data_IF_615090420731
#
_entry.id   IF_615090420731
#
_cell.length_a   1.000
_cell.length_b   1.000
_cell.length_c   1.000
_cell.angle_alpha   90.00
_cell.angle_beta   90.00
_cell.angle_gamma   90.00
#
_symmetry.space_group_name_H-M   'P 1'
#
loop_
_entity.id
_entity.type
_entity.pdbx_description
1 polymer ?
#
# COMPACT_ATOMS: atom_id res chain seq x y z
N UNK A 1 15.07 17.09 -22.23
CA UNK A 1 14.35 17.40 -21.94
C UNK A 1 13.31 16.32 -21.58
N UNK A 2 13.16 15.45 -19.91
CA UNK A 2 12.96 13.96 -20.01
C UNK A 2 11.71 14.87 -19.56
N UNK A 3 10.45 14.24 -20.43
CA UNK A 3 8.93 14.43 -19.86
C UNK A 3 9.01 13.31 -18.95
N UNK A 4 8.31 13.78 -17.59
CA UNK A 4 7.84 13.39 -16.29
C UNK A 4 6.76 12.70 -16.46
N UNK A 5 5.72 11.69 -17.12
CA UNK A 5 4.25 11.55 -17.51
C UNK A 5 4.04 10.95 -15.78
N UNK A 6 3.19 11.68 -15.06
CA UNK A 6 3.19 11.48 -14.15
C UNK A 6 1.47 11.32 -14.23
N UNK A 7 0.70 10.67 -13.27
CA UNK A 7 -0.92 10.24 -13.01
C UNK A 7 -0.74 11.28 -11.05
N UNK A 8 -1.56 11.51 -10.81
CA UNK A 8 -1.96 11.50 -9.04
C UNK A 8 -3.88 11.47 -9.83
N UNK A 9 -4.14 10.62 -9.22
CA UNK A 9 -5.84 9.72 -8.96
C UNK A 9 -5.74 9.95 -7.92
N UNK A 10 -7.06 10.56 -7.23
CA UNK A 10 -7.74 10.81 -5.85
C UNK A 10 -9.57 10.07 -6.33
N UNK A 11 -9.76 9.57 -5.18
CA UNK A 11 -10.82 8.62 -5.36
C UNK A 11 -11.57 8.78 -3.86
N UNK A 12 -12.85 9.55 -4.05
CA UNK A 12 -13.61 9.42 -2.52
C UNK A 12 -13.76 8.30 -2.03
N UNK A 13 -13.32 7.96 -0.64
CA UNK A 13 -14.13 6.82 -0.20
C UNK A 13 -15.01 6.90 0.73
N UNK A 14 -15.34 5.79 1.86
CA UNK A 14 -16.25 5.44 2.67
C UNK A 14 -17.47 5.24 2.34
N UNK A 15 -18.93 5.61 2.88
CA UNK A 15 -20.01 5.62 2.45
C UNK A 15 -20.34 4.20 2.63
N UNK A 16 -20.79 3.25 1.97
CA UNK A 16 -21.17 1.94 2.53
C UNK A 16 -20.29 0.80 3.02
N UNK A 17 -18.85 1.58 2.58
CA UNK A 17 -17.53 1.05 2.95
C UNK A 17 -16.69 1.27 4.55
N UNK A 18 -17.45 2.43 5.05
CA UNK A 18 -17.65 2.85 6.02
C UNK A 18 -18.45 2.61 7.25
N UNK A 19 -19.25 1.46 6.39
CA UNK A 19 -20.72 1.13 7.57
C UNK A 19 -20.41 -0.33 8.53
N UNK A 20 -19.66 -0.70 7.43
CA UNK A 20 -18.68 -2.04 8.25
C UNK A 20 -17.72 -1.81 9.25
N UNK A 21 -18.24 -2.91 9.92
CA UNK A 21 -16.76 -2.85 11.42
C UNK A 21 -15.51 -3.39 10.80
N UNK A 22 -14.16 -2.67 11.18
CA UNK A 22 -13.02 -3.03 10.46
C UNK A 22 -12.49 -4.26 11.02
N UNK A 23 -13.15 -5.04 11.95
CA UNK A 23 -13.18 -6.36 12.35
C UNK A 23 -13.78 -7.48 11.66
N UNK A 24 -14.57 -6.76 10.82
CA UNK A 24 -15.50 -7.98 10.38
C UNK A 24 -14.87 -8.41 9.18
N UNK A 25 -13.58 -7.43 8.51
CA UNK A 25 -12.56 -8.02 7.51
C UNK A 25 -11.14 -8.27 7.45
N UNK A 26 -10.25 -7.85 6.69
CA UNK A 26 -9.03 -7.70 6.51
C UNK A 26 -8.75 -6.80 5.94
N UNK A 27 -9.10 -5.61 5.86
CA UNK A 27 -9.12 -4.27 5.41
C UNK A 27 -9.14 -3.52 6.70
N UNK A 28 -7.55 -3.27 6.59
CA UNK A 28 -7.46 -2.19 8.46
C UNK A 28 -7.61 -1.24 8.31
N UNK A 29 -8.75 -0.06 7.16
CA UNK A 29 -9.41 1.04 7.13
C UNK A 29 -10.07 0.84 6.55
N UNK A 30 -11.82 1.90 7.69
CA UNK A 30 -13.18 1.63 6.38
C UNK A 30 -13.16 3.14 6.57
N UNK A 31 -12.63 4.07 7.18
CA UNK A 31 -13.01 5.64 7.71
C UNK A 31 -12.45 6.58 6.81
N UNK A 32 -11.80 6.27 5.98
CA UNK A 32 -10.56 7.08 4.96
C UNK A 32 -11.98 7.81 4.40
N UNK A 33 -11.68 9.13 3.67
CA UNK A 33 -12.42 10.03 3.27
C UNK A 33 -11.83 9.89 1.50
N UNK A 34 -10.69 9.93 0.93
CA UNK A 34 -10.01 9.77 -0.10
C UNK A 34 -8.76 8.59 -0.09
N UNK A 35 -8.75 8.01 -1.04
CA UNK A 35 -7.52 7.03 -1.65
C UNK A 35 -6.68 8.03 -2.64
N UNK A 36 -5.86 7.79 -2.86
CA UNK A 36 -4.93 8.82 -3.03
C UNK A 36 -3.55 7.52 -3.89
N UNK A 37 -3.96 7.40 -5.14
CA UNK A 37 -2.60 6.64 -6.15
C UNK A 37 -1.83 7.50 -7.18
N UNK A 38 -0.53 7.44 -7.29
CA UNK A 38 0.65 8.33 -7.66
C UNK A 38 1.02 6.65 -8.76
N UNK A 39 0.58 7.32 -9.77
CA UNK A 39 1.74 6.80 -10.95
C UNK A 39 2.58 7.71 -11.90
N UNK A 40 3.92 6.88 -12.35
CA UNK A 40 4.55 7.51 -13.52
C UNK A 40 5.00 6.34 -14.30
N UNK A 41 4.81 6.73 -15.41
CA UNK A 41 5.01 5.68 -16.84
C UNK A 41 5.83 6.81 -17.67
N UNK A 42 7.03 5.60 -17.91
CA UNK A 42 8.16 6.04 -18.65
C UNK A 42 8.42 4.95 -20.17
N UNK A 43 9.01 5.29 -21.30
CA UNK A 43 9.16 4.19 -22.21
C UNK A 43 10.49 4.03 -22.53
N UNK A 44 11.52 4.94 -21.81
CA UNK A 44 12.76 4.52 -21.92
C UNK A 44 13.52 3.84 -20.70
N UNK A 45 13.87 2.92 -20.49
CA UNK A 45 14.84 2.67 -19.24
C UNK A 45 15.92 3.45 -18.28
N UNK A 46 16.36 4.79 -19.26
CA UNK A 46 17.08 5.81 -18.28
C UNK A 46 16.55 6.66 -17.93
N UNK A 47 15.07 6.54 -18.03
CA UNK A 47 14.15 7.72 -17.51
C UNK A 47 13.55 7.26 -16.08
N UNK A 48 13.50 5.96 -16.22
CA UNK A 48 13.20 5.18 -14.73
C UNK A 48 13.98 5.83 -12.99
N UNK A 49 14.82 6.22 -12.85
CA UNK A 49 15.24 6.83 -11.96
C UNK A 49 15.01 8.03 -11.93
N UNK A 50 14.66 9.15 -12.47
CA UNK A 50 14.14 9.97 -12.27
C UNK A 50 12.78 10.02 -12.43
N UNK A 51 11.60 9.15 -12.78
CA UNK A 51 10.58 9.13 -12.38
C UNK A 51 10.07 8.77 -11.14
N UNK A 52 10.84 7.54 -10.90
CA UNK A 52 10.79 6.86 -9.43
C UNK A 52 11.47 7.88 -8.40
N UNK A 53 12.24 8.67 -8.59
CA UNK A 53 12.56 10.05 -7.55
C UNK A 53 11.41 10.95 -7.50
N UNK A 54 10.83 10.84 -8.46
CA UNK A 54 9.56 12.46 -8.57
C UNK A 54 8.93 11.96 -7.74
N UNK A 55 8.30 10.57 -7.98
CA UNK A 55 7.01 9.93 -7.03
C UNK A 55 7.16 9.66 -5.61
N UNK A 56 8.97 8.96 -5.31
CA UNK A 56 8.91 9.40 -4.12
C UNK A 56 8.95 10.79 -3.26
N UNK A 57 9.66 11.66 -4.10
CA UNK A 57 9.70 13.25 -3.89
C UNK A 57 7.85 13.34 -3.11
N UNK A 58 6.78 13.62 -4.28
CA UNK A 58 5.76 14.06 -3.85
C UNK A 58 5.13 12.48 -2.76
N UNK A 59 5.52 11.56 -2.71
CA UNK A 59 4.92 10.43 -1.38
C UNK A 59 5.58 11.21 0.01
N UNK A 60 6.95 11.56 0.26
CA UNK A 60 7.17 12.27 1.44
C UNK A 60 6.34 13.79 1.55
N UNK A 61 6.44 14.61 0.23
CA UNK A 61 5.73 15.76 0.76
C UNK A 61 4.52 15.51 1.17
N UNK A 62 3.20 14.58 0.97
CA UNK A 62 2.20 14.28 1.00
C UNK A 62 1.66 13.51 2.54
N UNK A 63 2.72 13.47 3.54
CA UNK A 63 3.24 12.10 4.47
C UNK A 63 2.66 13.04 5.44
N UNK A 64 2.42 14.68 5.67
CA UNK A 64 1.73 15.10 6.81
C UNK A 64 0.21 15.52 6.37
N UNK A 65 -0.39 14.49 5.07
CA UNK A 65 -1.94 14.89 4.77
C UNK A 65 -1.82 13.02 4.72
N UNK A 66 -1.32 12.16 5.06
CA UNK A 66 -1.60 11.03 4.94
C UNK A 66 -2.05 10.28 6.36
N UNK A 67 -3.49 9.25 5.68
CA UNK A 67 -3.28 8.41 7.16
C UNK A 67 -2.32 7.45 7.06
N UNK A 68 -2.21 7.07 8.01
CA UNK A 68 -1.81 6.06 8.65
C UNK A 68 -1.90 4.56 8.04
N UNK A 69 -2.42 4.67 7.02
CA UNK A 69 -2.66 3.22 6.25
C UNK A 69 -1.94 3.01 4.76
N UNK A 70 -1.82 1.59 3.87
CA UNK A 70 -1.61 1.68 2.86
C UNK A 70 -2.68 1.02 1.89
N UNK A 71 -2.56 0.68 1.02
CA UNK A 71 -3.31 -0.35 0.07
C UNK A 71 -2.60 -1.42 -0.08
N UNK A 72 -2.46 -2.72 0.34
CA UNK A 72 -1.85 -3.85 0.30
C UNK A 72 -1.44 -4.05 -1.78
N UNK A 73 -2.41 -3.56 -2.32
CA UNK A 73 -2.44 -3.86 -3.83
C UNK A 73 -1.80 -3.26 -4.34
N UNK A 74 -0.92 -1.69 -4.32
CA UNK A 74 -0.11 -0.50 -4.65
C UNK A 74 1.03 -0.89 -3.60
N UNK A 75 1.26 -1.85 -3.25
CA UNK A 75 2.78 -1.90 -2.09
C UNK A 75 3.75 -1.94 -3.12
N UNK A 76 4.79 -1.06 -2.65
CA UNK A 76 6.52 -1.10 -3.79
C UNK A 76 7.11 -2.37 -3.23
N UNK A 77 7.79 -2.78 -4.29
CA UNK A 77 8.86 -3.63 -4.27
C UNK A 77 9.94 -3.29 -2.88
N UNK A 78 10.20 -2.60 -2.80
CA UNK A 78 10.67 -2.00 -1.98
C UNK A 78 10.61 -1.71 -0.23
N UNK A 79 8.65 -1.45 0.14
CA UNK A 79 8.13 -1.70 0.88
C UNK A 79 8.44 -2.94 1.99
N UNK A 80 9.39 -3.26 2.22
CA UNK A 80 9.79 -4.59 3.32
C UNK A 80 8.54 -5.01 4.05
N UNK A 81 8.81 -6.10 4.89
CA UNK A 81 8.22 -6.32 6.26
C UNK A 81 7.81 -5.58 6.91
N UNK A 82 8.68 -4.51 7.24
CA UNK A 82 8.21 -3.69 8.77
C UNK A 82 7.16 -2.68 8.03
N UNK A 83 6.28 -2.82 7.14
CA UNK A 83 5.32 -2.09 6.74
C UNK A 83 4.01 -2.70 6.72
N UNK A 84 4.02 -4.15 6.93
CA UNK A 84 2.97 -5.37 6.67
C UNK A 84 1.73 -4.73 8.07
N UNK A 85 2.37 -3.77 8.79
CA UNK A 85 1.33 -3.18 9.68
C UNK A 85 0.70 -1.93 9.09
N UNK A 86 1.37 -1.16 8.21
CA UNK A 86 0.71 -0.20 7.16
C UNK A 86 -0.41 -0.26 6.40
N UNK A 87 -0.59 -1.82 5.96
CA UNK A 87 -1.27 -2.36 5.32
C UNK A 87 -2.52 -2.65 6.09
N UNK A 88 -2.16 -3.47 7.24
CA UNK A 88 -2.82 -4.61 7.97
C UNK A 88 -3.65 -4.02 9.24
N UNK A 89 -2.86 -3.15 9.52
CA UNK A 89 -3.35 -2.42 10.86
C UNK A 89 -3.29 -3.23 12.27
N UNK A 90 -4.50 -3.64 12.73
CA UNK A 90 -4.96 -4.37 14.01
C UNK A 90 -4.71 -5.42 13.63
N UNK A 91 -5.29 -6.20 12.35
CA UNK A 91 -5.42 -7.48 11.55
C UNK A 91 -4.07 -8.64 11.35
N UNK A 92 -3.31 -7.40 11.87
CA UNK A 92 -1.84 -8.14 11.16
C UNK A 92 -1.55 -9.51 12.07
N UNK A 93 -2.09 -9.21 13.35
CA UNK A 93 -1.51 -10.33 14.53
C UNK A 93 -2.51 -11.61 13.76
N UNK A 94 -3.79 -11.19 13.72
CA UNK A 94 -4.81 -12.56 13.39
C UNK A 94 -4.16 -12.80 11.76
N UNK A 95 -4.15 -11.93 11.20
CA UNK A 95 -3.56 -12.86 9.53
C UNK A 95 -2.14 -13.78 10.22
N UNK A 96 -1.54 -13.54 10.80
CA UNK A 96 0.08 -14.23 11.09
C UNK A 96 -0.32 -15.65 11.69
N UNK A 97 -1.45 -15.66 12.53
CA UNK A 97 -2.14 -16.43 13.27
C UNK A 97 -2.35 -17.61 11.85
N UNK A 98 -3.31 -16.91 11.13
CA UNK A 98 -3.83 -18.25 10.02
C UNK A 98 -2.63 -18.32 9.21
N UNK A 99 -1.86 -17.43 8.08
CA UNK A 99 -0.94 -17.60 7.66
C UNK A 99 0.13 -19.13 8.29
N UNK A 100 0.51 -18.96 9.68
CA UNK A 100 0.61 -20.28 10.37
C UNK A 100 -0.05 -21.76 10.41
N UNK A 101 -1.55 -21.10 10.59
CA UNK A 101 -2.43 -22.18 10.54
C UNK A 101 -1.96 -23.07 9.00
N UNK A 102 -2.14 -22.66 7.93
CA UNK A 102 -2.49 -22.61 6.85
C UNK A 102 -1.65 -22.50 5.64
N UNK A 103 -0.04 -22.26 5.65
CA UNK A 103 0.97 -22.58 5.52
C UNK A 103 1.96 -22.53 6.16
N UNK A 104 2.03 -23.48 7.45
CA UNK A 104 3.37 -23.63 8.24
C UNK A 104 4.80 -23.49 7.79
N UNK A 105 4.83 -24.08 6.26
CA UNK A 105 5.96 -24.43 5.48
C UNK A 105 6.20 -23.24 4.81
N UNK A 106 5.66 -22.08 5.07
CA UNK A 106 5.95 -21.01 3.91
C UNK A 106 5.83 -21.01 2.70
N UNK A 107 5.55 -21.79 2.13
CA UNK A 107 5.67 -22.72 0.59
C UNK A 107 4.99 -21.17 0.08
N UNK A 108 3.76 -20.40 0.41
CA UNK A 108 3.28 -19.48 -0.48
C UNK A 108 4.09 -17.81 0.03
N UNK A 109 5.09 -17.42 -0.49
CA UNK A 109 6.28 -16.58 -0.30
C UNK A 109 6.29 -15.55 -1.10
N UNK A 110 6.24 -14.44 -0.93
CA UNK A 110 6.67 -12.70 -1.77
C UNK A 110 6.88 -11.61 -0.87
N UNK A 111 7.79 -10.75 -1.31
CA UNK A 111 8.15 -10.02 -0.99
C UNK A 111 7.15 -9.15 0.32
N UNK A 112 6.14 -8.94 -0.04
CA UNK A 112 5.29 -8.44 1.42
C UNK A 112 4.48 -9.68 2.21
N UNK A 113 5.40 -10.52 2.21
CA UNK A 113 4.67 -11.94 3.08
C UNK A 113 4.25 -11.63 4.51
N UNK A 114 3.61 -12.18 5.19
CA UNK A 114 3.20 -12.06 6.92
C UNK A 114 3.88 -12.31 7.81
N UNK A 115 4.51 -13.24 7.01
CA UNK A 115 6.27 -14.05 8.30
C UNK A 115 7.55 -13.11 8.75
N UNK A 116 7.60 -13.28 10.11
CA UNK A 116 8.34 -12.65 10.89
C UNK A 116 10.10 -12.60 9.66
#
# INVERSE_FOLDING_TARGET
>A
MYAIVATVTSSKQGGKISEVPCEECAIGWRANKFFIAIFSSWEKEEEGDANKAWVRGLMEDLKKFRAATNYINLALPEWKKRQASDFYGPHLQRLRELKLKWDPDNFFRFQTCLTD
#
